data_IF_568760995943
#
_entry.id   IF_568760995943
#
_cell.length_a   1.000
_cell.length_b   1.000
_cell.length_c   1.000
_cell.angle_alpha   90.00
_cell.angle_beta   90.00
_cell.angle_gamma   90.00
#
_symmetry.space_group_name_H-M   'P 1'
#
loop_
_entity.id
_entity.type
_entity.pdbx_description
1 polymer ?
#
# COMPACT_ATOMS: atom_id res chain seq x y z
N UNK A 1 7.90 -4.95 -1.14
CA UNK A 1 6.89 -3.97 -1.61
C UNK A 1 7.25 -2.23 -1.61
N UNK A 2 6.62 -2.07 -3.33
CA UNK A 2 6.42 -0.89 -3.43
C UNK A 2 5.49 -0.10 -3.29
N UNK A 3 4.87 0.87 -3.11
CA UNK A 3 4.26 1.96 -3.09
C UNK A 3 4.01 2.08 -5.07
N UNK A 4 2.65 1.23 -5.44
CA UNK A 4 2.01 1.63 -6.58
C UNK A 4 0.37 2.38 -6.64
N UNK A 5 0.67 3.52 -6.16
CA UNK A 5 -0.21 4.59 -6.08
C UNK A 5 0.35 5.42 -7.27
N UNK A 6 -0.06 5.37 -8.39
CA UNK A 6 -0.24 6.58 -9.41
C UNK A 6 -0.89 8.04 -9.03
N UNK A 7 -1.60 7.71 -8.30
CA UNK A 7 -2.33 9.43 -8.38
C UNK A 7 -1.41 9.95 -6.59
N UNK A 8 0.17 9.35 -6.88
CA UNK A 8 0.59 10.00 -6.09
C UNK A 8 1.34 12.19 -6.03
N UNK A 9 0.60 12.70 -5.10
CA UNK A 9 0.43 13.75 -6.17
C UNK A 9 1.89 15.04 -5.66
N UNK A 10 2.73 14.13 -5.57
CA UNK A 10 4.27 14.52 -4.89
C UNK A 10 5.14 13.82 -6.49
N UNK A 11 4.85 12.52 -6.99
CA UNK A 11 5.46 11.78 -7.86
C UNK A 11 6.87 11.48 -7.22
N UNK A 12 6.92 11.25 -6.02
CA UNK A 12 8.51 11.39 -5.49
C UNK A 12 8.05 9.08 -5.66
N UNK A 13 7.11 8.72 -4.87
CA UNK A 13 6.26 7.21 -4.77
C UNK A 13 6.78 6.97 -6.15
N UNK A 14 6.42 7.73 -7.64
CA UNK A 14 6.64 7.02 -8.89
C UNK A 14 8.05 7.21 -9.42
N UNK A 15 8.33 8.25 -9.03
CA UNK A 15 9.98 7.92 -9.45
C UNK A 15 10.71 6.97 -8.73
N UNK A 16 10.36 6.48 -7.34
CA UNK A 16 11.10 5.52 -6.72
C UNK A 16 10.84 4.12 -7.38
N UNK A 17 9.50 4.15 -7.90
CA UNK A 17 8.96 2.70 -8.09
C UNK A 17 9.48 2.93 -9.85
N UNK A 18 9.74 3.45 -10.90
CA UNK A 18 10.35 3.45 -11.65
C UNK A 18 11.80 3.21 -11.71
N UNK A 19 12.66 3.77 -10.89
CA UNK A 19 14.45 3.47 -10.75
C UNK A 19 14.15 2.48 -10.33
N UNK A 20 13.05 0.96 -9.32
CA UNK A 20 13.48 -0.30 -8.92
C UNK A 20 13.11 -0.77 -10.33
N UNK A 21 11.83 -0.64 -10.57
CA UNK A 21 11.65 -1.24 -11.75
C UNK A 21 13.28 -1.33 -13.01
N UNK A 22 13.76 -0.24 -13.16
CA UNK A 22 14.58 -0.39 -14.17
C UNK A 22 15.54 -1.37 -13.59
N UNK A 23 15.98 -1.09 -12.41
CA UNK A 23 17.15 -2.24 -11.70
C UNK A 23 16.68 -3.25 -12.00
N UNK A 24 15.63 -3.90 -11.78
CA UNK A 24 15.31 -5.08 -11.48
C UNK A 24 15.06 -5.30 -13.21
N UNK A 25 14.89 -5.03 -14.05
CA UNK A 25 15.10 -5.18 -15.55
C UNK A 25 16.52 -5.44 -15.89
N UNK A 26 17.39 -4.39 -15.44
CA UNK A 26 18.93 -4.69 -15.76
C UNK A 26 19.69 -5.81 -14.83
N UNK A 27 19.15 -6.59 -14.03
CA UNK A 27 19.51 -7.39 -13.07
C UNK A 27 19.27 -8.66 -14.13
N UNK A 28 18.01 -8.49 -14.12
CA UNK A 28 17.34 -9.99 -14.91
C UNK A 28 17.93 -9.61 -16.41
N UNK A 29 18.64 -8.79 -16.90
CA UNK A 29 19.36 -8.71 -17.96
C UNK A 29 20.91 -9.35 -17.91
N UNK A 30 20.99 -9.11 -17.04
CA UNK A 30 22.66 -9.43 -16.58
C UNK A 30 22.96 -10.96 -16.17
N UNK A 31 21.35 -11.92 -15.90
CA UNK A 31 21.15 -12.87 -16.08
C UNK A 31 21.51 -13.74 -14.63
N UNK A 32 21.29 -13.27 -13.79
CA UNK A 32 21.34 -13.08 -11.81
C UNK A 32 20.05 -14.18 -11.45
N UNK A 33 20.02 -15.34 -11.01
CA UNK A 33 19.28 -16.84 -11.11
C UNK A 33 18.42 -16.14 -10.22
N UNK A 34 18.47 -15.45 -8.74
CA UNK A 34 17.78 -15.21 -7.87
C UNK A 34 16.56 -14.09 -7.98
N UNK A 35 16.60 -13.85 -9.26
CA UNK A 35 15.40 -12.20 -9.53
C UNK A 35 14.43 -12.95 -10.42
N UNK A 36 14.73 -14.71 -10.59
CA UNK A 36 13.59 -15.55 -10.81
C UNK A 36 12.62 -15.66 -9.94
N UNK A 37 12.96 -15.85 -8.46
CA UNK A 37 12.28 -15.89 -7.46
C UNK A 37 11.75 -14.71 -6.79
N UNK A 38 12.45 -13.75 -7.32
CA UNK A 38 11.83 -12.06 -6.92
C UNK A 38 10.81 -11.83 -7.10
N UNK A 39 9.75 -11.75 -6.16
CA UNK A 39 8.05 -11.02 -6.45
C UNK A 39 8.25 -9.47 -5.90
N UNK A 40 7.33 -8.67 -6.91
CA UNK A 40 7.39 -7.59 -6.56
C UNK A 40 5.72 -7.25 -6.85
N UNK A 41 5.18 -6.99 -5.07
CA UNK A 41 3.91 -6.57 -4.87
C UNK A 41 4.10 -4.97 -4.23
N UNK A 42 2.69 -4.62 -5.19
CA UNK A 42 2.71 -3.23 -4.94
C UNK A 42 1.21 -2.86 -4.14
N UNK A 43 1.42 -1.84 -2.83
CA UNK A 43 0.46 -1.85 -2.00
C UNK A 43 0.20 -0.08 -2.39
N UNK A 44 -1.06 0.27 -2.22
CA UNK A 44 -1.79 1.60 -2.60
C UNK A 44 -1.24 2.09 -1.10
N UNK A 45 -1.35 4.05 -1.41
CA UNK A 45 -0.74 5.00 -0.38
C UNK A 45 -2.11 5.08 0.48
N UNK A 46 -1.96 6.60 1.11
CA UNK A 46 -3.28 6.79 2.29
C UNK A 46 -4.50 7.69 0.92
N UNK A 47 -4.34 7.66 -0.36
CA UNK A 47 -5.11 8.37 -1.55
C UNK A 47 -6.18 7.80 -1.60
N UNK A 48 -5.71 6.23 -2.23
CA UNK A 48 -6.53 5.40 -3.50
C UNK A 48 -6.75 4.09 -2.08
N UNK A 49 -7.14 3.05 -2.87
CA UNK A 49 -7.40 1.42 -3.02
C UNK A 49 -7.19 1.26 -4.08
N UNK A 50 -6.71 -0.32 -4.39
CA UNK A 50 -6.96 -1.04 -5.61
C UNK A 50 -8.53 -1.38 -5.83
N UNK A 51 -8.62 -1.70 -6.68
CA UNK A 51 -10.43 -2.43 -6.80
C UNK A 51 -10.15 -3.99 -6.59
N UNK A 52 -11.54 -4.26 -5.95
CA UNK A 52 -11.47 -5.73 -5.01
C UNK A 52 -11.35 -6.79 -6.41
N UNK A 53 -11.15 -6.82 -7.89
CA UNK A 53 -10.69 -7.39 -8.76
C UNK A 53 -9.50 -7.61 -9.01
N UNK A 54 -8.96 -6.49 -8.66
CA UNK A 54 -7.61 -6.15 -9.12
C UNK A 54 -6.85 -6.95 -7.74
N UNK A 55 -7.14 -7.15 -6.66
CA UNK A 55 -6.58 -7.42 -5.66
C UNK A 55 -6.10 -9.10 -5.89
N UNK A 56 -4.78 -9.13 -5.39
CA UNK A 56 -4.15 -10.72 -5.71
C UNK A 56 -3.62 -11.03 -4.02
N UNK A 57 -3.21 -10.27 -2.91
CA UNK A 57 -2.98 -10.37 -1.98
C UNK A 57 -3.82 -9.81 -0.69
N UNK A 58 -4.65 -10.05 -0.03
CA UNK A 58 -5.26 -9.26 1.16
C UNK A 58 -4.75 -9.82 2.61
N UNK A 59 -4.40 -9.11 3.35
CA UNK A 59 -3.58 -9.32 4.29
C UNK A 59 -4.27 -9.01 5.64
N UNK A 60 -5.21 -9.77 6.23
CA UNK A 60 -6.44 -9.27 7.60
C UNK A 60 -5.34 -8.71 8.88
N UNK A 61 -6.32 -7.79 9.44
CA UNK A 61 -4.93 -7.58 10.92
C UNK A 61 -6.24 -7.29 11.28
N UNK A 62 -5.63 -7.51 12.64
CA UNK A 62 -6.49 -7.58 14.39
C UNK A 62 -6.72 -6.11 14.74
N UNK A 63 -7.43 -5.49 15.59
CA UNK A 63 -7.75 -4.05 16.00
C UNK A 63 -6.10 -4.10 16.72
N UNK A 64 -5.31 -4.71 17.43
CA UNK A 64 -4.11 -4.47 18.23
C UNK A 64 -2.79 -4.27 16.78
N UNK A 65 -3.04 -4.89 15.46
CA UNK A 65 -2.42 -4.72 14.33
C UNK A 65 -2.45 -3.49 13.68
N UNK A 66 -3.67 -3.09 13.50
CA UNK A 66 -4.17 -2.08 13.24
C UNK A 66 -3.45 -0.76 14.14
N UNK A 67 -3.50 -0.73 15.50
CA UNK A 67 -2.79 0.33 16.72
C UNK A 67 -1.51 0.04 16.17
N UNK A 68 -0.66 -0.88 16.40
CA UNK A 68 0.80 -0.72 15.75
C UNK A 68 1.32 0.04 14.84
N UNK A 69 0.49 -0.48 13.47
CA UNK A 69 0.53 0.74 12.27
C UNK A 69 0.73 1.79 12.59
N UNK A 70 -0.70 2.15 13.25
CA UNK A 70 -1.05 3.93 13.90
C UNK A 70 0.18 4.25 14.55
N UNK A 71 0.71 3.25 15.62
CA UNK A 71 1.63 3.99 16.15
C UNK A 71 3.04 3.74 15.26
N UNK A 72 3.58 3.09 14.52
CA UNK A 72 4.53 3.70 13.46
C UNK A 72 4.52 4.64 12.93
N UNK A 73 3.04 4.94 12.01
CA UNK A 73 3.01 6.47 11.49
C UNK A 73 3.68 7.26 12.52
N UNK A 74 3.13 7.66 13.66
CA UNK A 74 3.44 8.14 14.81
C UNK A 74 5.02 8.74 14.64
N UNK A 75 5.96 7.68 14.49
CA UNK A 75 7.19 7.23 14.62
C UNK A 75 7.86 8.68 13.53
N UNK A 76 7.05 8.76 12.61
CA UNK A 76 7.87 9.56 11.70
C UNK A 76 6.78 11.35 12.17
N UNK A 77 7.91 11.91 12.83
CA UNK A 77 7.69 12.82 13.66
C UNK A 77 7.37 14.09 12.87
N UNK A 78 8.32 14.25 11.56
CA UNK A 78 8.00 15.46 10.29
C UNK A 78 6.50 15.58 9.82
N UNK A 79 6.12 14.53 9.54
CA UNK A 79 4.61 13.98 9.18
C UNK A 79 3.66 13.95 10.30
N UNK A 80 3.64 13.38 10.79
CA UNK A 80 2.73 13.01 11.62
C UNK A 80 1.42 13.72 11.90
N UNK A 81 1.56 15.22 11.59
CA UNK A 81 0.71 16.24 11.74
C UNK A 81 0.29 17.01 10.61
N UNK A 82 0.73 16.71 9.56
CA UNK A 82 0.28 17.49 8.36
C UNK A 82 0.72 16.16 7.15
N UNK A 83 -0.65 16.37 6.46
CA UNK A 83 -0.72 15.61 5.21
C UNK A 83 -0.72 16.22 4.18
N UNK A 84 0.48 16.48 3.35
CA UNK A 84 0.64 17.73 1.97
C UNK A 84 -0.24 17.02 0.93
N UNK A 85 -0.91 18.59 0.73
CA UNK A 85 -1.76 17.95 -0.71
C UNK A 85 -2.98 17.54 0.26
N UNK A 86 -3.67 18.27 1.13
CA UNK A 86 -4.66 17.20 1.37
C UNK A 86 -6.11 17.09 0.86
N UNK A 87 -5.95 18.79 0.19
CA UNK A 87 -7.60 18.94 -0.42
C UNK A 87 -8.17 19.36 0.23
N UNK A 88 -9.38 19.01 0.38
CA UNK A 88 -10.78 18.87 1.12
C UNK A 88 -11.14 18.38 2.12
N UNK A 89 -10.13 16.71 2.64
CA UNK A 89 -10.32 15.98 3.35
C UNK A 89 -9.70 15.95 4.33
N UNK A 90 -10.19 16.78 5.48
CA UNK A 90 -9.49 17.05 6.75
C UNK A 90 -9.28 15.79 7.67
N UNK A 91 -8.73 14.76 6.99
CA UNK A 91 -8.76 13.45 7.65
C UNK A 91 -7.02 13.14 8.10
N UNK A 92 -6.76 13.08 9.00
CA UNK A 92 -5.13 13.33 9.03
C UNK A 92 -4.62 11.92 8.04
N UNK A 93 -3.55 11.71 7.99
CA UNK A 93 -2.66 10.70 7.09
C UNK A 93 -3.17 9.08 7.62
N UNK A 94 -3.17 9.29 8.96
CA UNK A 94 -3.23 7.92 9.51
C UNK A 94 -4.80 7.52 9.59
N UNK A 95 -5.87 8.48 9.84
CA UNK A 95 -7.14 8.25 9.76
C UNK A 95 -7.73 7.86 8.60
N UNK A 96 -6.37 8.15 7.44
CA UNK A 96 -7.33 7.72 6.29
C UNK A 96 -6.78 6.42 5.72
N UNK A 97 -5.52 6.08 6.38
CA UNK A 97 -4.93 4.67 5.92
C UNK A 97 -5.91 3.81 6.24
N UNK A 98 -6.30 4.09 7.90
CA UNK A 98 -7.18 3.10 8.67
C UNK A 98 -8.68 3.13 8.39
N UNK A 99 -9.17 3.93 7.93
CA UNK A 99 -10.57 3.97 6.89
C UNK A 99 -10.43 3.07 5.81
N UNK A 100 -9.02 3.63 4.62
CA UNK A 100 -8.77 2.52 3.76
C UNK A 100 -8.95 0.98 4.30
N UNK A 101 -8.23 0.60 4.96
CA UNK A 101 -8.06 -0.90 4.99
C UNK A 101 -9.47 -1.68 5.72
N UNK A 102 -9.99 -0.54 6.41
CA UNK A 102 -11.23 -1.12 7.27
C UNK A 102 -12.29 -1.23 5.98
N UNK A 103 -12.37 -0.19 4.97
CA UNK A 103 -13.19 -0.69 4.10
C UNK A 103 -13.20 -1.96 2.84
N UNK A 104 -11.84 -1.99 2.70
CA UNK A 104 -10.95 -3.14 2.24
C UNK A 104 -11.38 -4.60 2.79
N UNK A 105 -11.60 -4.52 4.20
CA UNK A 105 -12.24 -5.63 4.92
C UNK A 105 -13.87 -5.75 4.93
N UNK A 106 -14.65 -4.28 5.08
CA UNK A 106 -16.11 -4.48 4.85
C UNK A 106 -16.21 -5.16 3.72
N UNK A 107 -15.48 -4.70 1.98
CA UNK A 107 -15.98 -5.11 0.78
C UNK A 107 -15.72 -7.09 0.89
N UNK A 108 -14.78 -7.91 1.35
CA UNK A 108 -14.72 -8.87 1.77
C UNK A 108 -15.32 -9.58 2.95
N UNK A 109 -16.07 -8.56 3.46
CA UNK A 109 -17.03 -9.46 4.27
C UNK A 109 -18.49 -9.74 3.51
N UNK A 110 -19.04 -8.31 2.83
CA UNK A 110 -20.07 -8.02 2.09
C UNK A 110 -19.71 -9.36 0.87
N UNK A 111 -18.57 -10.55 0.71
CA UNK A 111 -18.23 -11.14 -0.67
C UNK A 111 -18.63 -12.41 0.58
N UNK A 112 -19.01 -12.42 1.75
CA UNK A 112 -19.16 -13.78 2.45
C UNK A 112 -17.61 -14.09 3.29
N UNK A 113 -17.04 -13.23 2.71
CA UNK A 113 -15.19 -13.89 4.10
C UNK A 113 -15.98 -13.01 5.47
N UNK A 114 -14.99 -13.71 6.60
CA UNK A 114 -14.59 -13.34 7.91
C UNK A 114 -14.49 -12.02 8.14
N UNK A 115 -15.09 -11.47 8.90
CA UNK A 115 -14.77 -9.89 9.73
C UNK A 115 -13.45 -9.92 10.14
N UNK A 116 -12.87 -8.94 9.13
CA UNK A 116 -11.62 -8.32 10.12
C UNK A 116 -11.91 -6.78 10.32
N UNK A 117 -10.78 -6.57 11.73
CA UNK A 117 -11.04 -5.17 11.95
C UNK A 117 -10.51 -4.21 10.74
N UNK A 118 -9.54 -4.45 9.73
CA UNK A 118 -9.01 -4.05 8.70
C UNK A 118 -8.37 -5.12 7.77
N UNK A 119 -8.01 -4.49 6.19
CA UNK A 119 -6.97 -5.67 5.51
C UNK A 119 -6.23 -4.22 4.79
N UNK A 120 -5.28 -5.14 4.29
CA UNK A 120 -4.11 -4.37 3.40
C UNK A 120 -3.95 -5.48 2.55
N UNK A 121 -4.46 -4.37 0.98
CA UNK A 121 -4.48 -4.88 -0.29
C UNK A 121 -2.80 -4.56 -0.79
N UNK A 122 -2.63 -5.98 -2.07
CA UNK A 122 -1.66 -5.93 -2.73
C UNK A 122 -2.13 -6.53 -4.49
N UNK A 123 -1.47 -5.87 -4.77
CA UNK A 123 -1.06 -6.39 -6.38
C UNK A 123 0.41 -6.84 -6.67
N UNK A 124 0.24 -8.12 -7.77
CA UNK A 124 1.83 -8.29 -8.03
C UNK A 124 2.15 -7.50 -9.15
N UNK A 125 3.24 -7.21 -9.20
CA UNK A 125 3.73 -6.57 -11.03
C UNK A 125 4.71 -7.47 -11.21
N UNK A 126 4.32 -7.61 -12.40
CA UNK A 126 5.10 -8.48 -13.24
C UNK A 126 6.39 -7.17 -14.25
N UNK A 127 7.43 -7.54 -13.86
CA UNK A 127 8.83 -7.06 -15.04
C UNK A 127 9.91 -7.82 -15.31
#
# INVERSE_FOLDING_TARGET
DLAGDFADPHGTHIVCFHAVLEALKQIKSEGDEWIKDCWLWLYKGAWEEWNIDEIQMAIPMSPDQVLRKRHGIFIHQSQKDMVPFQGSDAREFWQRVEVRNANTARLYADLGLTHYAAMEAFVRWEY
#
